data_IF_890858638184
#
_entry.id   IF_890858638184
#
_cell.length_a   1.000
_cell.length_b   1.000
_cell.length_c   1.000
_cell.angle_alpha   90.00
_cell.angle_beta   90.00
_cell.angle_gamma   90.00
#
_symmetry.space_group_name_H-M   'P 1'
#
loop_
_entity.id
_entity.type
_entity.pdbx_description
1 polymer ?
#
# COMPACT_ATOMS: atom_id res chain seq x y z
N UNK A 1 12.63 -10.05 -5.57
CA UNK A 1 11.77 -10.82 -5.27
C UNK A 1 11.27 -9.73 -3.87
N UNK A 2 9.63 -9.24 -4.18
CA UNK A 2 8.92 -8.89 -3.01
C UNK A 2 8.87 -9.77 -1.75
N UNK A 3 9.31 -9.03 -0.51
CA UNK A 3 9.54 -9.78 0.78
C UNK A 3 8.04 -9.81 1.28
N UNK A 4 7.71 -10.32 2.44
CA UNK A 4 6.31 -10.05 3.42
C UNK A 4 6.98 -9.27 4.18
N UNK A 5 5.72 -8.58 4.84
CA UNK A 5 5.51 -7.72 6.10
C UNK A 5 6.21 -8.31 7.44
N UNK A 6 7.02 -7.45 8.00
CA UNK A 6 7.67 -8.16 9.21
C UNK A 6 6.88 -7.98 10.14
N UNK A 7 6.17 -9.30 11.44
CA UNK A 7 5.70 -8.85 12.38
C UNK A 7 5.92 -7.63 13.36
N UNK A 8 6.44 -7.06 13.44
CA UNK A 8 7.39 -5.97 14.24
C UNK A 8 6.56 -4.70 13.61
N UNK A 9 6.90 -4.60 12.12
CA UNK A 9 5.68 -3.72 11.06
C UNK A 9 4.31 -4.03 11.54
N UNK A 10 3.87 -5.18 11.26
CA UNK A 10 2.13 -5.04 11.18
C UNK A 10 1.86 -4.91 12.96
N UNK A 11 2.12 -5.48 14.30
CA UNK A 11 2.01 -4.79 15.49
C UNK A 11 2.01 -3.23 15.33
N UNK A 12 3.04 -2.77 14.93
CA UNK A 12 3.10 -1.32 14.87
C UNK A 12 1.94 -0.32 14.04
N UNK A 13 1.94 -1.13 12.90
CA UNK A 13 0.95 -0.70 12.21
C UNK A 13 -0.53 -0.72 12.59
N UNK A 14 -1.11 -1.50 13.84
CA UNK A 14 -1.86 -1.77 14.50
C UNK A 14 -2.01 -0.81 15.59
N UNK A 15 -1.05 -0.22 16.17
CA UNK A 15 -1.45 0.73 17.31
C UNK A 15 -0.86 2.44 16.40
N UNK A 16 -0.92 2.09 14.80
CA UNK A 16 -0.66 3.62 14.50
C UNK A 16 -1.91 4.55 14.48
N UNK A 17 -1.85 5.81 14.17
CA UNK A 17 -2.35 6.59 13.84
C UNK A 17 -3.18 6.80 12.36
N UNK A 18 -4.70 6.66 13.00
CA UNK A 18 -5.26 6.12 11.41
C UNK A 18 -5.91 7.39 10.49
N UNK A 19 -4.91 8.63 11.42
CA UNK A 19 -5.76 9.75 10.49
C UNK A 19 -4.57 10.12 9.08
N UNK A 20 -3.54 9.77 9.42
CA UNK A 20 -2.43 9.57 8.42
C UNK A 20 -2.63 8.58 7.12
N UNK A 21 -2.63 9.43 5.95
CA UNK A 21 -2.68 8.98 4.66
C UNK A 21 -2.03 7.77 4.66
N UNK A 22 -0.45 7.80 5.03
CA UNK A 22 0.08 7.14 4.85
C UNK A 22 0.47 5.62 5.79
N UNK A 23 -0.57 5.82 6.73
CA UNK A 23 -1.02 4.83 7.74
C UNK A 23 -1.97 3.88 7.09
N UNK A 24 -3.07 4.77 6.70
CA UNK A 24 -4.08 3.93 5.55
C UNK A 24 -3.84 3.27 4.85
N UNK A 25 -3.17 3.65 3.72
CA UNK A 25 -2.70 2.78 2.71
C UNK A 25 -1.77 1.69 3.15
N UNK A 26 -0.61 2.14 4.61
CA UNK A 26 0.21 0.73 4.96
C UNK A 26 -1.08 -0.34 4.83
N UNK A 27 -2.31 -0.16 6.26
CA UNK A 27 -3.44 -0.99 6.39
C UNK A 27 -4.16 -1.55 5.15
N UNK A 28 -4.35 -0.57 4.23
CA UNK A 28 -5.08 -1.32 2.83
C UNK A 28 -4.04 -1.94 2.27
N UNK A 29 -2.76 -2.00 1.96
CA UNK A 29 -1.85 -2.78 1.19
C UNK A 29 -1.68 -4.46 2.20
N UNK A 30 -1.68 -4.06 3.62
CA UNK A 30 -1.14 -5.28 4.26
C UNK A 30 -2.65 -6.65 3.86
N UNK A 31 -3.89 -5.81 4.06
CA UNK A 31 -5.03 -5.98 3.90
C UNK A 31 -5.10 -6.76 2.29
N UNK A 32 -4.68 -6.16 1.30
CA UNK A 32 -4.45 -6.36 0.12
C UNK A 32 -3.61 -7.72 -0.40
N UNK A 33 -2.95 -7.99 0.32
CA UNK A 33 -1.33 -8.65 0.23
C UNK A 33 -0.40 -8.16 -0.56
N UNK A 34 -0.85 -6.10 -0.71
CA UNK A 34 0.42 -6.02 -1.95
C UNK A 34 1.86 -5.97 -1.58
N UNK A 35 2.93 -6.31 -2.36
CA UNK A 35 3.69 -5.96 -2.03
C UNK A 35 4.60 -4.25 -1.56
N UNK A 36 4.98 -3.78 -0.42
CA UNK A 36 6.04 -2.50 -0.73
C UNK A 36 6.72 -1.97 -2.17
N UNK A 37 7.11 -3.33 -2.56
CA UNK A 37 7.95 -3.30 -3.78
C UNK A 37 6.79 -2.74 -4.73
N UNK A 38 6.08 -3.24 -4.96
CA UNK A 38 4.89 -3.10 -6.25
C UNK A 38 4.36 -1.65 -5.92
N UNK A 39 4.10 -1.35 -4.85
CA UNK A 39 3.32 -0.16 -4.33
C UNK A 39 4.33 1.15 -4.89
N UNK A 40 5.93 1.31 -4.44
CA UNK A 40 6.96 1.85 -4.78
C UNK A 40 6.86 2.20 -6.29
N UNK A 41 6.74 0.83 -7.08
CA UNK A 41 6.77 0.93 -8.84
C UNK A 41 5.57 1.40 -9.41
N UNK A 42 4.44 1.40 -8.71
CA UNK A 42 2.99 2.20 -9.20
C UNK A 42 3.61 3.78 -8.83
N UNK A 43 3.89 4.09 -7.97
CA UNK A 43 4.05 5.34 -7.22
C UNK A 43 5.08 6.29 -8.12
N UNK A 44 6.03 5.20 -8.51
CA UNK A 44 7.20 5.99 -8.80
C UNK A 44 8.46 6.28 -8.01
N UNK A 45 8.26 6.01 -6.84
CA UNK A 45 9.14 6.53 -5.95
C UNK A 45 9.98 5.04 -5.39
N UNK A 46 10.84 5.57 -4.59
CA UNK A 46 11.42 4.77 -3.81
C UNK A 46 11.15 3.76 -2.75
N UNK A 47 11.71 2.18 -2.34
CA UNK A 47 10.86 1.62 -1.52
C UNK A 47 11.17 2.30 -0.48
N UNK A 48 12.21 3.03 0.12
CA UNK A 48 12.43 3.54 0.90
C UNK A 48 11.20 4.68 1.38
N UNK A 49 10.66 5.24 0.32
CA UNK A 49 9.79 6.47 0.44
C UNK A 49 8.69 5.83 1.24
N UNK A 50 8.36 4.72 0.30
CA UNK A 50 7.28 3.56 0.87
C UNK A 50 7.40 3.32 2.62
N UNK A 51 8.28 2.95 2.75
CA UNK A 51 8.60 2.76 4.04
C UNK A 51 8.00 3.85 5.02
N UNK A 52 8.48 5.18 4.80
CA UNK A 52 8.39 6.67 5.57
C UNK A 52 7.03 6.74 5.75
N UNK A 53 6.48 6.58 4.57
CA UNK A 53 5.13 6.81 4.31
C UNK A 53 3.95 5.74 5.27
N UNK A 54 4.26 4.59 5.34
CA UNK A 54 3.78 3.65 6.34
C UNK A 54 4.24 3.64 7.90
N UNK A 55 5.01 4.44 7.92
CA UNK A 55 5.30 5.05 9.24
C UNK A 55 5.28 5.94 9.84
N UNK A 56 3.86 6.89 8.87
CA UNK A 56 3.19 8.10 9.08
C UNK A 56 4.10 9.07 8.59
N UNK A 57 5.41 9.63 7.98
CA UNK A 57 6.06 10.36 7.76
C UNK A 57 5.44 11.19 6.93
N UNK A 58 5.83 12.56 6.58
CA UNK A 58 5.36 13.53 5.55
C UNK A 58 5.21 13.28 4.35
N UNK A 59 4.11 13.12 3.59
CA UNK A 59 4.12 13.62 2.31
C UNK A 59 3.59 14.66 1.72
N UNK A 60 4.04 14.41 0.32
CA UNK A 60 3.91 16.04 -0.28
C UNK A 60 2.41 15.88 -0.76
N UNK A 61 1.87 16.86 -0.79
CA UNK A 61 0.51 17.19 -0.92
C UNK A 61 0.28 16.25 -2.44
N UNK A 62 0.90 16.48 -3.51
CA UNK A 62 0.02 15.38 -4.70
C UNK A 62 0.77 13.99 -4.32
N UNK A 63 1.13 14.06 -3.87
CA UNK A 63 1.49 12.29 -3.86
C UNK A 63 -0.13 11.75 -2.35
N UNK A 64 -0.31 12.23 -1.72
CA UNK A 64 -1.39 12.68 -0.72
C UNK A 64 -2.43 12.01 -1.27
N UNK A 65 -2.64 13.07 -2.16
CA UNK A 65 -4.10 13.39 -3.85
C UNK A 65 -4.23 12.02 -4.21
N UNK A 66 -2.90 11.17 -4.79
CA UNK A 66 -2.58 10.01 -5.57
C UNK A 66 -3.16 8.96 -4.48
N UNK A 67 -2.36 8.53 -3.77
CA UNK A 67 -2.35 7.42 -2.57
C UNK A 67 -4.25 7.51 -2.08
N UNK A 68 -4.68 8.40 -1.83
CA UNK A 68 -6.26 8.65 -1.44
C UNK A 68 -6.41 8.07 -2.45
N UNK A 69 -6.59 8.36 -3.99
CA UNK A 69 -7.73 8.04 -4.97
C UNK A 69 -7.28 6.38 -4.99
N UNK A 70 -5.80 6.09 -4.95
CA UNK A 70 -5.80 4.55 -4.77
C UNK A 70 -6.52 3.50 -3.81
N UNK A 71 -6.57 4.46 -2.28
CA UNK A 71 -7.16 3.26 -1.27
C UNK A 71 -8.30 3.43 -1.40
N UNK A 72 -9.20 4.07 -2.35
CA UNK A 72 -10.38 4.62 -2.49
C UNK A 72 -10.46 3.30 -3.64
N UNK A 73 -9.92 2.86 -4.40
CA UNK A 73 -9.87 2.11 -5.55
C UNK A 73 -9.79 0.77 -5.11
N UNK A 74 -8.62 0.35 -4.49
CA UNK A 74 -8.52 -1.16 -3.55
C UNK A 74 -9.66 -1.24 -3.17
N UNK A 75 -10.04 0.00 -2.26
CA UNK A 75 -11.11 -0.45 -1.13
C UNK A 75 -12.45 -1.23 -2.00
N UNK A 76 -12.34 -0.32 -2.85
CA UNK A 76 -13.83 -1.29 -3.64
C UNK A 76 -13.29 -2.25 -4.53
N UNK A 77 -12.11 -2.65 -4.69
CA UNK A 77 -11.87 -3.79 -5.14
C UNK A 77 -11.66 -4.85 -4.56
N UNK A 78 -11.64 -4.46 -3.13
CA UNK A 78 -11.92 -5.76 -1.83
C UNK A 78 -13.45 -5.83 -1.78
N UNK A 79 -14.11 -4.37 -1.59
CA UNK A 79 -15.61 -4.88 -1.85
C UNK A 79 -16.03 -5.91 -2.86
N UNK A 80 -15.33 -5.64 -4.10
CA UNK A 80 -15.84 -6.85 -4.76
C UNK A 80 -15.18 -8.15 -4.95
N UNK A 81 -14.27 -8.19 -3.95
CA UNK A 81 -13.81 -9.92 -3.79
C UNK A 81 -12.68 -10.32 -4.80
N UNK A 82 -12.05 -9.18 -5.71
CA UNK A 82 -10.84 -9.11 -6.29
C UNK A 82 -9.95 -9.46 -5.79
N UNK A 83 -9.17 -8.39 -4.47
CA UNK A 83 -8.73 -8.60 -3.75
C UNK A 83 -8.98 -9.07 -2.20
N UNK A 84 -8.00 -9.97 -1.54
CA UNK A 84 -6.98 -9.88 -1.65
C UNK A 84 -5.84 -10.71 -2.53
N UNK A 85 -5.04 -10.61 -3.02
CA UNK A 85 -4.20 -11.24 -3.81
C UNK A 85 -3.61 -12.61 -3.32
N UNK A 86 -3.96 -13.78 -3.61
CA UNK A 86 -2.67 -14.75 -2.90
C UNK A 86 -1.39 -14.99 -4.02
N UNK A 87 -1.01 -14.62 -4.87
CA UNK A 87 0.44 -14.48 -5.00
C UNK A 87 0.77 -13.11 -5.58
N UNK A 88 2.16 -12.79 -5.26
CA UNK A 88 2.85 -11.58 -5.66
C UNK A 88 3.28 -11.35 -7.35
N UNK A 89 2.86 -12.42 -8.00
CA UNK A 89 2.45 -11.82 -9.70
C UNK A 89 1.22 -11.63 -9.79
N UNK A 90 -0.14 -12.33 -9.27
CA UNK A 90 -1.08 -11.25 -9.61
C UNK A 90 -0.92 -9.95 -8.83
N UNK A 91 -0.24 -9.87 -8.30
CA UNK A 91 -0.39 -8.33 -7.52
C UNK A 91 0.88 -7.76 -8.46
N UNK A 92 1.57 -7.89 -8.58
CA UNK A 92 2.32 -7.23 -9.90
C UNK A 92 1.08 -6.70 -11.30
N UNK A 93 0.69 -7.64 -11.64
CA UNK A 93 -0.24 -7.80 -12.56
C UNK A 93 -1.70 -7.12 -12.49
N UNK A 94 -1.30 -6.78 -11.12
CA UNK A 94 -2.74 -5.95 -10.98
C UNK A 94 -2.39 -4.74 -11.04
N UNK A 95 -1.22 -4.15 -10.35
CA UNK A 95 -0.88 -3.04 -10.62
C UNK A 95 -0.21 -2.25 -11.64
N UNK A 96 0.37 -3.55 -12.75
CA UNK A 96 0.61 -2.70 -13.99
C UNK A 96 -0.21 -3.10 -14.94
N UNK A 97 -1.96 -3.41 -14.21
CA UNK A 97 -2.63 -3.13 -15.55
C UNK A 97 -3.28 -1.46 -16.02
N UNK A 98 -2.71 -0.81 -14.21
CA UNK A 98 -3.85 1.07 -15.05
C UNK A 98 -2.60 1.68 -14.64
N UNK A 99 -1.01 1.33 -15.87
CA UNK A 99 -0.26 1.99 -16.51
C UNK A 99 -0.62 1.93 -17.80
#
# INVERSE_FOLDING_TARGET
MPRPYSDKFLIGLQSADDERVGIQLAKVCVEAKLPALYIADYFSVTRMTVHCWFRGHYISEKNCIRIQRFIKEIKKDIEKGLLPVASAKKAKAYLSKEV
#
